data_IF_428099538582
#
_entry.id   IF_428099538582
#
_cell.length_a   1.000
_cell.length_b   1.000
_cell.length_c   1.000
_cell.angle_alpha   90.00
_cell.angle_beta   90.00
_cell.angle_gamma   90.00
#
_symmetry.space_group_name_H-M   'P 1'
#
loop_
_entity.id
_entity.type
_entity.pdbx_description
1 polymer ?
#
# COMPACT_ATOMS: atom_id res chain seq x y z
N UNK A 1 -15.92 -24.45 0.78
CA UNK A 1 -15.37 -24.09 -0.57
C UNK A 1 -14.93 -22.46 0.02
N UNK A 2 -13.48 -22.17 -0.51
CA UNK A 2 -12.94 -20.77 -0.61
C UNK A 2 -13.45 -19.87 -1.35
N UNK A 3 -13.07 -18.66 -1.69
CA UNK A 3 -13.44 -18.21 -2.95
C UNK A 3 -12.10 -18.36 -3.24
N UNK A 4 -11.18 -18.47 -2.89
CA UNK A 4 -9.91 -19.32 -4.16
C UNK A 4 -10.41 -20.35 -4.80
N UNK A 5 -10.65 -21.56 -3.86
CA UNK A 5 -11.20 -22.76 -4.43
C UNK A 5 -11.78 -22.52 -5.68
N UNK A 6 -13.42 -21.81 -5.21
CA UNK A 6 -13.93 -21.31 -6.65
C UNK A 6 -13.75 -20.95 -7.58
N UNK A 7 -12.86 -19.48 -7.14
CA UNK A 7 -12.44 -18.92 -8.60
C UNK A 7 -11.32 -19.81 -9.20
N UNK A 8 -10.94 -21.18 -8.86
CA UNK A 8 -10.00 -21.82 -9.74
C UNK A 8 -10.42 -23.13 -10.00
N UNK A 9 -12.00 -23.12 -9.36
CA UNK A 9 -12.61 -23.96 -10.36
C UNK A 9 -13.57 -23.87 -11.39
N UNK A 10 -13.65 -22.34 -11.32
CA UNK A 10 -14.19 -21.59 -12.38
C UNK A 10 -12.96 -21.53 -13.47
N UNK A 11 -12.11 -21.13 -13.38
CA UNK A 11 -11.14 -20.64 -14.37
C UNK A 11 -11.39 -20.95 -15.67
N UNK A 12 -11.56 -20.55 -16.89
CA UNK A 12 -11.18 -20.66 -18.35
C UNK A 12 -9.94 -20.44 -18.72
N UNK A 13 -9.01 -21.12 -19.16
CA UNK A 13 -7.48 -20.75 -19.83
C UNK A 13 -8.26 -20.24 -21.34
N UNK A 14 -7.31 -18.24 -21.36
CA UNK A 14 -7.06 -17.66 -22.52
C UNK A 14 -5.48 -17.18 -22.71
N UNK A 15 -5.52 -17.16 -23.58
CA UNK A 15 -4.60 -16.39 -24.84
C UNK A 15 -4.38 -14.90 -23.87
N UNK A 16 -5.48 -14.18 -23.72
CA UNK A 16 -5.66 -12.90 -23.18
C UNK A 16 -4.60 -12.47 -21.78
N UNK A 17 -4.21 -11.24 -22.54
CA UNK A 17 -3.36 -10.55 -21.14
C UNK A 17 -4.26 -9.44 -19.99
N UNK A 18 -4.13 -9.79 -18.83
CA UNK A 18 -5.00 -9.01 -17.95
C UNK A 18 -4.08 -8.04 -17.53
N UNK A 19 -4.27 -6.89 -17.79
CA UNK A 19 -3.82 -5.34 -16.89
C UNK A 19 -4.77 -4.66 -15.84
N UNK A 20 -4.42 -4.88 -14.73
CA UNK A 20 -4.66 -4.35 -14.03
C UNK A 20 -4.18 -2.87 -13.79
N UNK A 21 -5.42 -1.84 -13.73
CA UNK A 21 -4.47 -0.54 -13.59
C UNK A 21 -4.74 0.26 -12.06
N UNK A 22 -4.32 0.75 -11.12
CA UNK A 22 -4.64 1.09 -9.70
C UNK A 22 -4.25 2.52 -9.45
N UNK A 23 -5.33 3.06 -9.76
CA UNK A 23 -4.79 4.56 -9.14
C UNK A 23 -5.31 4.94 -7.88
N UNK A 24 -3.99 5.18 -7.11
CA UNK A 24 -3.93 5.25 -5.64
C UNK A 24 -4.72 6.56 -5.23
N UNK A 25 -5.61 6.47 -4.22
CA UNK A 25 -6.47 7.61 -3.86
C UNK A 25 -7.56 8.24 -4.69
N UNK A 26 -7.68 7.81 -5.92
CA UNK A 26 -8.69 8.18 -6.97
C UNK A 26 -10.03 8.69 -6.45
N UNK A 27 -10.69 7.78 -5.14
CA UNK A 27 -11.73 7.95 -4.75
C UNK A 27 -11.99 9.32 -4.43
N UNK A 28 -12.71 10.25 -4.69
CA UNK A 28 -12.89 11.67 -4.24
C UNK A 28 -14.10 11.97 -3.62
N UNK A 29 -14.68 12.64 -3.18
CA UNK A 29 -16.11 13.24 -2.51
C UNK A 29 -16.31 14.86 -3.31
N UNK A 30 -17.63 14.88 -3.63
CA UNK A 30 -17.94 16.48 -3.79
C UNK A 30 -17.79 17.59 -2.77
N UNK A 31 -17.18 18.67 -3.33
CA UNK A 31 -17.13 19.60 -2.27
C UNK A 31 -17.93 20.55 -1.94
N UNK A 32 -19.44 20.20 -2.36
CA UNK A 32 -20.50 20.40 -1.97
C UNK A 32 -21.63 19.73 -2.91
N UNK A 33 -23.02 19.62 -1.90
CA UNK A 33 -23.46 18.35 -1.93
C UNK A 33 -24.48 17.86 -3.29
N UNK A 34 -24.36 18.90 -4.55
CA UNK A 34 -24.33 19.35 -6.11
C UNK A 34 -23.05 19.31 -6.48
N UNK A 35 -21.93 18.97 -5.85
CA UNK A 35 -20.89 19.29 -6.85
C UNK A 35 -20.18 17.79 -7.40
N UNK A 36 -19.01 18.22 -8.61
CA UNK A 36 -18.80 17.33 -8.83
C UNK A 36 -17.48 16.80 -7.72
N UNK A 37 -16.95 15.41 -8.10
CA UNK A 37 -15.74 14.72 -7.31
C UNK A 37 -14.68 15.50 -8.15
N UNK A 38 -13.52 15.09 -8.01
CA UNK A 38 -12.03 15.42 -8.68
C UNK A 38 -12.11 14.90 -9.78
N UNK A 39 -12.22 13.41 -9.98
CA UNK A 39 -12.44 12.57 -10.76
C UNK A 39 -13.31 12.97 -11.71
N UNK A 40 -14.64 13.97 -11.47
CA UNK A 40 -15.88 14.01 -12.72
C UNK A 40 -15.11 15.71 -13.05
N UNK A 41 -14.53 16.26 -12.06
CA UNK A 41 -14.46 17.87 -12.36
C UNK A 41 -12.87 17.45 -13.44
N UNK A 42 -12.11 16.14 -13.71
CA UNK A 42 -11.25 16.06 -14.00
C UNK A 42 -11.30 15.42 -15.96
N UNK A 43 -10.67 16.14 -16.72
CA UNK A 43 -11.19 16.21 -18.13
C UNK A 43 -10.00 14.76 -18.42
N UNK A 44 -11.26 13.98 -18.39
CA UNK A 44 -10.16 12.59 -18.72
C UNK A 44 -10.59 11.79 -19.96
N UNK A 45 -10.93 12.18 -21.27
CA UNK A 45 -11.27 11.48 -22.17
C UNK A 45 -11.23 9.82 -22.69
N UNK A 46 -9.66 9.75 -21.99
CA UNK A 46 -9.60 8.18 -22.37
C UNK A 46 -9.74 7.19 -21.39
N UNK A 47 -10.18 7.65 -20.37
CA UNK A 47 -10.60 7.10 -19.33
C UNK A 47 -12.02 7.07 -19.64
N UNK A 48 -13.22 7.96 -19.81
CA UNK A 48 -13.98 7.92 -20.25
C UNK A 48 -14.49 7.38 -21.62
N UNK A 49 -13.86 6.89 -22.46
CA UNK A 49 -13.58 6.39 -23.84
C UNK A 49 -13.82 4.70 -23.29
N UNK A 50 -13.31 4.70 -22.42
CA UNK A 50 -12.63 3.39 -21.66
C UNK A 50 -14.50 2.76 -20.91
N UNK A 51 -14.46 4.07 -20.07
CA UNK A 51 -15.76 3.28 -19.45
C UNK A 51 -16.94 3.30 -19.98
N UNK A 52 -17.36 4.09 -21.50
CA UNK A 52 -18.22 4.02 -22.69
C UNK A 52 -18.07 2.42 -23.43
N UNK A 53 -16.81 1.99 -23.65
CA UNK A 53 -16.84 0.78 -24.50
C UNK A 53 -16.81 -0.76 -23.31
N UNK A 54 -16.59 -0.15 -21.84
CA UNK A 54 -16.72 -1.85 -21.18
C UNK A 54 -17.68 -1.32 -20.21
N UNK A 55 -17.40 -2.18 -18.56
CA UNK A 55 -18.46 -2.32 -17.79
C UNK A 55 -18.27 -1.79 -16.07
N UNK A 56 -18.73 -0.95 -16.02
CA UNK A 56 -18.50 -0.21 -14.63
C UNK A 56 -18.57 -0.55 -13.56
N UNK A 57 -18.59 -0.43 -12.64
CA UNK A 57 -18.65 -1.02 -11.35
C UNK A 57 -18.10 0.02 -9.95
N UNK A 58 -18.61 -0.36 -8.96
CA UNK A 58 -17.80 0.18 -7.55
C UNK A 58 -17.39 -1.16 -6.77
N UNK A 59 -15.89 -1.12 -6.12
CA UNK A 59 -15.20 -2.12 -5.62
C UNK A 59 -15.33 -1.44 -4.12
N UNK A 60 -15.26 -2.53 -3.27
CA UNK A 60 -15.37 -2.30 -1.80
C UNK A 60 -14.21 -3.23 -1.10
N UNK A 61 -12.67 -2.97 -0.95
CA UNK A 61 -11.82 -3.11 -0.52
C UNK A 61 -11.75 -4.13 0.30
N UNK A 62 -12.77 -3.85 1.40
CA UNK A 62 -12.40 -4.90 2.35
C UNK A 62 -13.68 -4.40 3.05
N UNK A 63 -14.28 -3.84 3.92
CA UNK A 63 -15.86 -3.80 4.15
C UNK A 63 -16.78 -2.90 3.81
N UNK A 64 -18.18 -2.40 4.06
CA UNK A 64 -18.72 -1.12 4.00
C UNK A 64 -18.50 -0.74 5.33
N UNK A 65 -18.25 0.50 5.11
CA UNK A 65 -17.40 1.30 6.31
C UNK A 65 -16.29 1.49 6.84
N UNK A 66 -15.08 0.27 6.68
CA UNK A 66 -13.97 0.24 6.13
C UNK A 66 -12.60 0.86 5.32
N UNK A 67 -12.45 2.16 6.11
CA UNK A 67 -11.06 2.58 5.30
C UNK A 67 -9.63 1.91 5.14
N UNK A 68 -9.46 1.05 3.70
CA UNK A 68 -8.14 0.24 3.66
C UNK A 68 -7.17 1.25 3.56
N UNK A 69 -5.98 0.83 4.45
CA UNK A 69 -4.64 1.04 4.25
C UNK A 69 -3.83 0.68 2.72
N UNK A 70 -3.10 0.84 2.11
CA UNK A 70 -2.64 0.58 0.40
C UNK A 70 -2.26 -0.61 1.06
N UNK A 71 -1.54 -1.51 2.08
CA UNK A 71 -1.21 -3.10 2.07
C UNK A 71 -2.72 -4.01 2.02
N UNK A 72 -3.47 -3.57 3.15
CA UNK A 72 -4.89 -4.58 2.86
C UNK A 72 -5.73 -4.17 1.73
N UNK A 73 -5.98 -2.97 1.11
CA UNK A 73 -6.28 -2.58 -0.33
C UNK A 73 -5.24 -3.08 -1.19
N UNK A 74 -4.00 -3.33 -1.07
CA UNK A 74 -3.52 -4.42 -2.68
C UNK A 74 -4.33 -5.79 -2.18
N UNK A 75 -4.27 -6.02 -1.25
CA UNK A 75 -4.36 -7.61 -1.34
C UNK A 75 -5.62 -8.14 -1.59
N UNK A 76 -6.78 -7.15 -1.17
CA UNK A 76 -8.07 -7.53 -1.85
C UNK A 76 -8.41 -7.62 -3.27
N UNK A 77 -7.52 -6.93 -3.89
CA UNK A 77 -7.09 -6.35 -5.33
C UNK A 77 -6.50 -7.38 -6.12
N UNK A 78 -5.75 -8.71 -5.31
CA UNK A 78 -5.09 -9.45 -6.02
C UNK A 78 -6.11 -10.93 -5.48
N UNK A 79 -7.13 -10.76 -4.55
CA UNK A 79 -8.15 -12.36 -4.14
C UNK A 79 -7.75 -12.46 -2.86
N UNK A 80 -6.98 -11.40 -1.61
CA UNK A 80 -6.82 -12.08 -0.63
C UNK A 80 -7.62 -11.49 0.12
N UNK A 81 -8.44 -12.63 1.06
CA UNK A 81 -9.25 -11.42 2.26
C UNK A 81 -8.48 -11.00 3.46
N UNK A 82 -7.98 -9.50 3.10
CA UNK A 82 -7.63 -9.06 3.93
C UNK A 82 -7.61 -8.75 5.59
N UNK A 83 -8.92 -9.68 6.02
CA UNK A 83 -8.86 -10.03 7.64
C UNK A 83 -8.48 -11.07 7.97
N UNK A 84 -8.26 -11.92 6.69
CA UNK A 84 -7.55 -13.58 7.29
C UNK A 84 -5.89 -13.37 6.94
N UNK A 85 -5.71 -12.32 5.66
CA UNK A 85 -4.19 -12.63 5.85
C UNK A 85 -3.74 -10.52 5.95
N UNK A 86 -3.88 -10.83 7.13
CA UNK A 86 -2.91 -9.74 7.22
C UNK A 86 -1.48 -9.75 7.77
N UNK A 87 -0.86 -9.07 6.50
CA UNK A 87 0.55 -8.63 6.52
C UNK A 87 0.55 -7.27 6.98
N UNK A 88 1.70 -7.17 8.74
CA UNK A 88 2.15 -5.92 9.26
C UNK A 88 2.67 -5.53 7.80
N UNK A 89 3.05 -3.98 8.71
CA UNK A 89 3.57 -2.96 7.25
C UNK A 89 5.18 -3.19 7.25
N UNK A 90 5.68 -3.25 8.54
CA UNK A 90 7.28 -3.90 8.47
C UNK A 90 7.50 -4.39 7.41
N UNK A 91 6.86 -5.37 7.63
CA UNK A 91 7.19 -6.81 6.61
C UNK A 91 6.61 -6.10 4.99
N UNK A 92 5.89 -4.98 4.32
CA UNK A 92 5.21 -4.46 3.12
C UNK A 92 6.57 -3.89 2.84
N UNK A 93 7.16 -3.02 3.92
CA UNK A 93 8.12 -2.24 3.64
C UNK A 93 9.73 -2.67 3.71
N UNK A 94 10.40 -3.90 4.54
CA UNK A 94 10.94 -4.60 4.13
C UNK A 94 11.26 -5.45 2.75
N UNK A 95 10.05 -5.80 2.49
CA UNK A 95 9.91 -6.73 0.97
C UNK A 95 9.72 -5.62 -0.21
N UNK A 96 9.23 -4.67 -0.45
CA UNK A 96 9.18 -2.96 -0.36
C UNK A 96 10.95 -2.63 -1.30
N UNK A 97 11.72 -2.77 -0.46
CA UNK A 97 13.12 -2.56 -0.54
C UNK A 97 14.34 -4.07 -0.82
N UNK A 98 13.59 -4.96 -0.71
CA UNK A 98 13.75 -6.65 -1.65
C UNK A 98 14.61 -7.40 -0.51
N UNK A 99 14.58 -7.19 0.54
CA UNK A 99 14.89 -7.28 2.24
C UNK A 99 13.82 -8.41 2.42
N UNK A 100 14.88 -9.77 2.36
CA UNK A 100 14.44 -10.99 2.77
C UNK A 100 14.13 -11.14 3.89
N UNK A 101 12.70 -11.53 4.41
CA UNK A 101 12.14 -11.88 5.60
C UNK A 101 11.93 -13.74 5.89
N UNK A 102 12.68 -14.07 7.16
CA UNK A 102 12.43 -15.00 7.51
C UNK A 102 11.35 -15.15 8.26
N UNK A 103 10.73 -16.38 8.52
CA UNK A 103 9.37 -16.18 9.93
C UNK A 103 9.94 -16.04 11.28
N UNK A 104 11.15 -16.41 11.46
CA UNK A 104 11.50 -15.29 13.13
C UNK A 104 11.71 -13.79 13.25
N UNK A 105 11.65 -13.23 12.17
CA UNK A 105 12.42 -12.00 11.63
C UNK A 105 11.27 -10.72 12.20
N UNK A 106 11.76 -10.15 13.07
CA UNK A 106 10.72 -8.36 12.97
C UNK A 106 11.15 -7.37 12.23
N UNK A 107 10.06 -7.04 11.19
CA UNK A 107 10.27 -5.97 10.78
C UNK A 107 9.92 -4.93 11.07
N UNK A 108 10.33 -3.35 11.22
CA UNK A 108 10.20 -2.43 12.03
C UNK A 108 10.02 -1.36 10.39
N UNK A 109 9.07 -0.22 10.79
CA UNK A 109 9.02 0.59 10.09
C UNK A 109 9.75 2.29 11.19
N UNK A 110 11.16 2.08 10.16
CA UNK A 110 11.66 3.54 11.38
C UNK A 110 11.90 4.73 10.58
N UNK A 111 12.12 6.08 10.76
CA UNK A 111 12.49 7.44 10.43
C UNK A 111 13.73 7.31 11.02
N UNK A 112 14.84 8.16 10.64
CA UNK A 112 15.51 9.41 11.28
C UNK A 112 15.01 10.12 11.68
N UNK A 113 15.37 11.17 13.14
CA UNK A 113 14.85 11.98 13.73
C UNK A 113 16.38 12.79 14.48
N UNK A 114 15.52 14.28 14.17
CA UNK A 114 16.61 15.05 15.16
C UNK A 114 16.01 15.41 16.35
N UNK A 115 17.18 15.04 17.66
CA UNK A 115 16.85 15.59 19.21
C UNK A 115 17.63 16.95 19.40
N UNK A 116 16.71 16.98 20.09
CA UNK A 116 17.57 18.59 21.12
C UNK A 116 19.05 17.84 21.95
N UNK A 117 19.19 18.93 22.90
CA UNK A 117 20.35 18.31 23.65
C UNK A 117 19.68 17.93 24.80
N UNK A 118 18.34 18.24 25.03
CA UNK A 118 17.63 17.53 26.26
C UNK A 118 17.42 15.94 26.11
N UNK A 119 17.35 15.64 24.46
CA UNK A 119 16.99 14.28 24.03
C UNK A 119 15.51 13.87 23.74
N UNK A 120 14.75 15.36 23.62
CA UNK A 120 13.80 15.78 23.23
C UNK A 120 13.89 15.31 21.12
N UNK A 121 12.67 14.78 20.77
CA UNK A 121 12.06 14.96 19.23
C UNK A 121 11.72 16.57 19.01
N UNK A 122 12.96 17.01 18.17
CA UNK A 122 12.37 18.26 17.30
C UNK A 122 11.75 18.01 16.05
N UNK A 123 12.46 17.04 15.38
CA UNK A 123 11.73 16.48 14.33
C UNK A 123 11.82 15.17 13.68
N UNK A 124 10.55 14.69 13.36
CA UNK A 124 10.11 13.14 13.42
C UNK A 124 10.89 13.35 12.09
N UNK A 125 11.79 13.73 10.88
CA UNK A 125 11.65 13.53 9.85
C UNK A 125 13.67 13.44 9.55
N UNK A 126 14.11 14.20 10.73
CA UNK A 126 15.27 15.29 10.48
C UNK A 126 15.76 15.75 9.36
N UNK A 127 14.56 16.53 8.84
CA UNK A 127 14.78 17.44 7.74
C UNK A 127 14.35 16.87 6.38
N UNK A 128 14.00 15.35 6.23
CA UNK A 128 14.16 14.80 5.62
C UNK A 128 15.30 14.13 4.81
N UNK A 129 16.56 14.21 5.12
CA UNK A 129 18.08 13.62 4.35
C UNK A 129 17.76 12.89 3.67
N UNK A 130 18.74 13.04 2.70
CA UNK A 130 19.07 12.37 1.92
C UNK A 130 19.28 11.05 1.62
N UNK A 131 19.23 10.23 0.54
CA UNK A 131 19.59 8.89 1.15
C UNK A 131 21.42 8.46 1.01
N UNK A 132 21.46 9.38 0.42
CA UNK A 132 23.35 9.42 0.43
C UNK A 132 23.81 9.95 1.84
N UNK A 133 23.18 11.14 2.68
CA UNK A 133 23.12 11.18 4.05
C UNK A 133 22.85 9.98 5.27
N UNK A 134 21.40 9.54 4.83
CA UNK A 134 20.78 8.51 6.04
C UNK A 134 21.80 6.88 5.22
N UNK A 135 22.47 6.59 4.38
CA UNK A 135 23.23 5.41 4.23
C UNK A 135 24.45 5.16 5.06
N UNK A 136 25.10 6.56 5.71
CA UNK A 136 26.46 6.04 6.86
C UNK A 136 25.86 5.58 7.89
N UNK A 137 24.61 6.36 8.31
CA UNK A 137 23.79 6.44 9.79
C UNK A 137 23.36 4.81 9.56
N UNK A 138 22.64 4.22 8.49
CA UNK A 138 22.08 2.81 8.30
C UNK A 138 23.14 1.74 9.06
N UNK A 139 24.51 2.20 8.15
CA UNK A 139 25.51 1.17 8.16
C UNK A 139 25.86 0.53 9.47
N UNK A 140 26.08 2.08 10.39
CA UNK A 140 26.33 1.92 12.11
C UNK A 140 24.93 1.14 12.59
N UNK A 141 24.10 1.07 12.22
CA UNK A 141 22.91 1.03 12.64
C UNK A 141 23.22 -0.71 12.49
N UNK A 142 23.89 -0.94 11.69
CA UNK A 142 23.68 -2.41 11.21
C UNK A 142 24.72 -3.29 11.97
N UNK A 143 25.36 -2.65 12.69
CA UNK A 143 26.72 -2.75 13.95
C UNK A 143 26.11 -3.12 14.94
N UNK A 144 24.91 -2.52 15.62
CA UNK A 144 24.12 -2.62 16.67
C UNK A 144 23.56 -4.39 16.74
N UNK A 145 24.26 -4.96 18.08
CA UNK A 145 23.70 -6.01 18.37
C UNK A 145 22.63 -6.16 19.69
N UNK A 146 21.72 -6.82 19.50
CA UNK A 146 20.93 -6.40 20.99
C UNK A 146 21.06 -7.88 21.65
N UNK A 147 21.58 -8.01 22.95
CA UNK A 147 21.20 -9.38 24.09
C UNK A 147 19.80 -9.80 23.96
N UNK A 148 20.30 -11.51 23.63
CA UNK A 148 18.88 -11.55 23.17
C UNK A 148 18.22 -12.06 21.72
N UNK A 149 18.56 -10.98 20.70
CA UNK A 149 18.29 -11.48 19.67
C UNK A 149 19.54 -12.04 18.93
#
# INVERSE_FOLDING_TARGET
>A
MTTHELARSLHVRNEAKIVMLVADGLGGLPHDPAGLTELETARTPHLDQLAQRGVLGLSIPVKPGITPGSGPGHLALFGYDPLEYLIGRGALEATGIGFELGPNDVAVRANFCTLDATGCITDRRAGRISTEEAAPLTHRLRQVRIEGV
#
